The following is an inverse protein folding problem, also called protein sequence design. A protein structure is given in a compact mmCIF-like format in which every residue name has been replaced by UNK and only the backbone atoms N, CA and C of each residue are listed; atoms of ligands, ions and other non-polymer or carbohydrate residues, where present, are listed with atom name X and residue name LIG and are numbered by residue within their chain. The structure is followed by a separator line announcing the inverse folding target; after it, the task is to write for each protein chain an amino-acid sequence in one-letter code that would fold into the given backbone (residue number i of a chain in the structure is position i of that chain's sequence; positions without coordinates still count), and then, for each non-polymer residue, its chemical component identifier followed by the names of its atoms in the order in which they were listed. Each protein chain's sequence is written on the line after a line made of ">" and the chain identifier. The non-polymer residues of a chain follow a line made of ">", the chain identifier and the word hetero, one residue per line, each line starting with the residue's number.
data_IF_986232082774
#
_entry.id   IF_986232082774
#
_cell.length_a   1.000
_cell.length_b   1.000
_cell.length_c   1.000
_cell.angle_alpha   90.00
_cell.angle_beta   90.00
_cell.angle_gamma   90.00
#
_symmetry.space_group_name_H-M   'P 1'
#
loop_
_entity.id
_entity.type
_entity.pdbx_description
1 polymer ?
#
# COMPACT_ATOMS: atom_id res chain seq x y z
N UNK A 1 21.17 -23.55 -2.10
CA UNK A 1 19.56 -23.62 -1.65
C UNK A 1 19.81 -21.88 -1.06
N UNK A 2 19.21 -20.66 -1.35
CA UNK A 2 19.68 -19.65 -0.83
C UNK A 2 18.95 -19.45 0.37
N UNK A 3 19.13 -19.15 1.17
CA UNK A 3 18.97 -18.60 2.44
C UNK A 3 18.54 -17.25 2.49
N UNK A 4 17.03 -17.16 2.32
CA UNK A 4 16.42 -16.20 2.11
C UNK A 4 16.12 -15.46 3.28
N UNK A 5 17.20 -13.81 3.64
CA UNK A 5 16.99 -13.31 4.75
C UNK A 5 15.64 -12.45 4.91
N UNK A 6 14.65 -12.45 5.64
CA UNK A 6 13.69 -12.14 5.44
C UNK A 6 13.91 -10.62 6.68
N UNK A 7 13.87 -9.28 5.74
CA UNK A 7 14.59 -8.32 5.89
C UNK A 7 13.61 -7.26 5.86
N UNK A 8 12.18 -7.56 5.40
CA UNK A 8 10.65 -6.85 5.85
C UNK A 8 10.86 -5.98 7.05
N UNK A 9 10.49 -4.22 6.38
CA UNK A 9 9.72 -3.49 7.67
C UNK A 9 8.94 -2.82 6.97
N UNK A 10 8.55 -1.11 7.27
CA UNK A 10 7.44 -1.16 6.65
C UNK A 10 7.53 -0.03 5.02
N UNK A 11 8.81 0.01 4.39
CA UNK A 11 8.83 0.31 3.03
C UNK A 11 8.26 -0.75 2.24
N UNK A 12 7.12 0.04 1.41
CA UNK A 12 6.78 -1.16 0.17
C UNK A 12 6.51 0.05 -1.03
N UNK A 13 6.05 -0.93 -2.42
CA UNK A 13 6.32 -0.52 -3.86
C UNK A 13 5.02 -0.72 -4.39
N UNK A 14 4.86 0.49 -5.05
CA UNK A 14 3.23 -0.09 -5.87
C UNK A 14 4.47 -0.40 -7.51
N UNK A 15 3.66 -1.39 -8.72
CA UNK A 15 4.49 -1.79 -9.56
C UNK A 15 2.97 -0.95 -10.77
N UNK A 16 4.08 -0.40 -11.71
CA UNK A 16 2.95 0.33 -13.35
C UNK A 16 3.13 -0.36 -14.36
N UNK A 17 3.67 -1.74 -13.86
CA UNK A 17 4.07 -2.96 -15.17
C UNK A 17 3.83 -4.30 -14.33
N UNK A 18 3.95 -5.12 -15.22
CA UNK A 18 4.34 -6.59 -14.85
C UNK A 18 6.33 -6.69 -14.67
N UNK A 19 6.06 -7.29 -13.36
CA UNK A 19 7.83 -6.89 -12.76
C UNK A 19 8.34 -8.52 -12.49
N UNK A 20 8.70 -9.28 -13.59
CA UNK A 20 8.78 -10.56 -13.07
C UNK A 20 10.22 -10.74 -12.89
N UNK A 21 11.45 -9.69 -12.79
CA UNK A 21 12.41 -10.14 -12.28
C UNK A 21 12.29 -9.46 -10.53
N UNK A 22 10.82 -9.82 -9.94
CA UNK A 22 10.61 -9.30 -8.46
C UNK A 22 10.51 -10.73 -7.91
N UNK A 23 9.98 -11.56 -9.04
CA UNK A 23 9.51 -12.75 -8.47
C UNK A 23 10.63 -13.66 -7.59
N UNK A 24 9.95 -14.27 -6.63
CA UNK A 24 10.41 -14.95 -5.08
C UNK A 24 11.50 -14.06 -4.62
N UNK A 25 11.71 -12.31 -4.31
CA UNK A 25 12.74 -11.90 -3.90
C UNK A 25 11.87 -10.59 -3.20
N UNK A 26 10.69 -10.61 -3.79
CA UNK A 26 9.76 -9.64 -3.06
C UNK A 26 8.07 -10.25 -2.39
N UNK A 27 7.86 -9.83 -1.43
CA UNK A 27 6.49 -10.15 -1.24
C UNK A 27 5.37 -9.37 -1.43
N UNK A 28 4.39 -10.11 -1.76
CA UNK A 28 3.03 -9.38 -2.85
C UNK A 28 2.45 -9.30 -1.84
N UNK A 29 1.58 -8.05 -1.38
CA UNK A 29 0.72 -7.65 -0.21
C UNK A 29 -0.31 -7.74 -0.53
N UNK A 30 -1.01 -7.05 -1.81
CA UNK A 30 -2.28 -6.67 -2.55
C UNK A 30 -2.19 -5.93 -3.77
N UNK A 31 -3.02 -5.52 -4.12
CA UNK A 31 -2.98 -5.12 -5.69
C UNK A 31 -3.88 -3.24 -5.16
N UNK A 32 -3.76 -2.96 -6.27
CA UNK A 32 -4.61 -1.33 -6.31
C UNK A 32 -6.34 -1.64 -7.06
N UNK A 33 -6.85 -1.31 -6.47
CA UNK A 33 -8.08 -1.02 -7.25
C UNK A 33 -8.62 -0.55 -8.56
N UNK A 34 -8.67 -1.31 -9.27
CA UNK A 34 -9.53 -0.84 -10.94
C UNK A 34 -9.38 0.68 -10.88
N UNK A 35 -10.74 1.06 -10.13
CA UNK A 35 -10.89 2.54 -9.88
C UNK A 35 -9.67 3.38 -9.47
N UNK A 36 -9.09 3.00 -8.86
CA UNK A 36 -7.80 4.14 -8.52
C UNK A 36 -6.33 4.40 -8.88
N UNK A 37 -6.47 3.17 -10.36
CA UNK A 37 -5.41 2.85 -11.76
C UNK A 37 -5.01 4.19 -12.22
N UNK A 38 -5.76 5.23 -12.50
CA UNK A 38 -5.45 6.37 -12.96
C UNK A 38 -4.83 7.12 -11.99
N UNK A 39 -4.72 7.12 -10.84
CA UNK A 39 -4.03 8.33 -9.49
C UNK A 39 -2.65 7.48 -10.29
N UNK A 40 -2.49 6.38 -10.34
CA UNK A 40 -0.85 5.90 -10.35
C UNK A 40 -0.28 6.35 -11.57
N UNK A 41 -1.37 6.44 -13.08
CA UNK A 41 -0.40 7.21 -14.52
C UNK A 41 0.21 8.50 -13.14
N UNK A 42 -0.53 9.26 -12.76
CA UNK A 42 0.22 10.73 -12.14
C UNK A 42 1.56 10.28 -11.34
N UNK A 43 1.50 9.60 -10.37
CA UNK A 43 2.71 9.09 -9.62
C UNK A 43 3.53 8.88 -10.83
N UNK A 44 3.25 7.98 -11.80
CA UNK A 44 4.32 7.37 -12.95
C UNK A 44 5.15 8.58 -13.68
N UNK A 45 4.35 10.09 -13.67
CA UNK A 45 4.52 11.00 -14.33
C UNK A 45 5.45 11.71 -14.30
N UNK A 46 5.76 11.70 -12.61
CA UNK A 46 6.57 12.59 -11.80
C UNK A 46 7.74 11.11 -11.40
N UNK A 47 7.75 10.43 -12.19
CA UNK A 47 9.20 9.67 -12.25
C UNK A 47 10.22 10.07 -12.64
N UNK A 48 11.46 9.87 -12.14
CA UNK A 48 12.99 10.30 -12.99
C UNK A 48 13.85 9.15 -13.46
N UNK A 49 14.85 9.29 -14.02
CA UNK A 49 15.68 8.35 -13.93
C UNK A 49 16.58 8.01 -12.78
N UNK A 50 16.83 9.08 -11.91
CA UNK A 50 17.67 8.79 -10.32
C UNK A 50 16.82 7.97 -9.53
N UNK A 51 15.28 7.71 -9.83
CA UNK A 51 14.70 7.35 -8.47
C UNK A 51 13.78 8.60 -7.51
N UNK A 52 14.31 9.37 -8.07
CA UNK A 52 13.64 10.47 -7.09
C UNK A 52 12.46 11.11 -7.30
N UNK A 53 11.44 11.22 -6.90
CA UNK A 53 10.44 12.06 -8.07
C UNK A 53 10.83 13.59 -7.73
N UNK A 54 10.16 14.03 -9.26
CA UNK A 54 10.23 15.41 -9.83
C UNK A 54 9.98 16.32 -8.55
N UNK A 55 8.83 16.05 -8.49
CA UNK A 55 7.78 16.83 -7.18
C UNK A 55 7.77 16.17 -6.03
N UNK A 56 7.52 16.66 -4.52
CA UNK A 56 6.96 15.96 -3.19
C UNK A 56 5.70 15.11 -3.56
N UNK A 57 5.97 13.47 -3.57
CA UNK A 57 4.66 12.95 -3.19
C UNK A 57 4.74 12.82 -1.47
N UNK A 58 3.84 13.14 -1.12
CA UNK A 58 3.70 12.63 -0.04
C UNK A 58 2.14 12.20 0.27
N UNK A 59 2.02 10.73 1.32
CA UNK A 59 0.79 10.17 1.67
C UNK A 59 0.52 11.07 3.09
N UNK A 60 -0.68 11.87 2.73
CA UNK A 60 -0.90 13.09 3.49
C UNK A 60 -2.41 12.40 4.84
N UNK A 61 -3.04 11.77 4.22
CA UNK A 61 -3.47 10.31 5.24
C UNK A 61 -4.01 9.01 5.05
N UNK A 62 -4.13 8.21 5.35
CA UNK A 62 -4.36 6.62 5.17
C UNK A 62 -5.08 6.10 6.30
N UNK A 63 -5.69 5.08 5.72
CA UNK A 63 -6.47 4.31 6.97
C UNK A 63 -7.34 3.13 6.24
N UNK A 64 -8.06 2.61 7.20
CA UNK A 64 -8.54 1.04 6.79
C UNK A 64 -9.97 1.33 6.05
N UNK A 65 -10.22 1.12 4.65
CA UNK A 65 -11.84 1.55 4.13
C UNK A 65 -12.97 0.56 4.51
N UNK A 66 -12.51 -0.76 4.28
CA UNK A 66 -13.37 -2.28 4.61
C UNK A 66 -12.57 -3.60 5.28
N UNK A 67 -13.08 -4.03 5.76
CA UNK A 67 -12.53 -5.19 6.05
C UNK A 67 -13.03 -6.46 7.02
N UNK A 68 -13.24 -7.68 6.97
CA UNK A 68 -13.53 -8.49 8.21
C UNK A 68 -12.31 -8.01 9.29
N UNK A 69 -12.77 -8.03 10.61
CA UNK A 69 -11.93 -7.63 11.75
C UNK A 69 -11.27 -6.72 12.63
N UNK A 70 -12.31 -5.18 11.69
CA UNK A 70 -12.00 -4.43 12.33
C UNK A 70 -13.76 -3.35 12.42
N UNK A 71 -14.28 -3.55 13.03
CA UNK A 71 -15.79 -2.79 13.68
C UNK A 71 -15.02 -1.31 13.80
N UNK A 72 -15.55 -0.22 13.10
CA UNK A 72 -15.34 0.99 13.29
C UNK A 72 -15.43 1.48 14.65
N UNK A 73 -14.06 2.28 14.89
CA UNK A 73 -14.24 2.17 16.52
C UNK A 73 -15.86 3.19 16.83
N UNK A 74 -16.40 3.58 16.13
CA UNK A 74 -17.43 4.65 16.13
C UNK A 74 -18.54 3.50 16.56
N UNK A 75 -18.64 2.47 16.37
CA UNK A 75 -19.46 0.94 16.53
C UNK A 75 -19.23 0.42 17.99
N UNK A 76 -17.70 0.63 18.68
CA UNK A 76 -17.44 0.29 19.68
C UNK A 76 -18.22 1.07 20.93
N UNK A 77 -18.71 2.23 21.02
CA UNK A 77 -18.52 3.57 21.62
C UNK A 77 -20.32 3.60 22.29
N UNK A 78 -21.18 2.51 21.30
CA UNK A 78 -22.69 2.58 21.57
C UNK A 78 -23.24 1.76 22.96
N UNK A 79 -22.58 0.61 23.10
CA UNK A 79 -23.10 -0.61 23.65
C UNK A 79 -22.71 -0.12 25.22
N UNK A 80 -22.43 0.94 26.09
CA UNK A 80 -21.86 0.88 27.15
C UNK A 80 -22.54 1.96 27.89
N UNK A 81 -23.93 1.80 28.18
CA UNK A 81 -25.03 2.33 28.32
C UNK A 81 -25.99 1.95 28.52
N UNK A 82 -25.98 0.49 29.53
CA UNK A 82 -27.30 0.41 29.69
C UNK A 82 -27.04 -0.97 31.09
N UNK A 83 -26.69 -1.37 32.29
CA UNK A 83 -27.24 -1.57 33.54
C UNK A 83 -26.64 -1.09 34.59
#
# INVERSE_FOLDING_TARGET
>A
MAHQNSSNRSQFFICFGAPSWLDGKHVVLGQVLRDDLPHLAVLEAEGSASGRPLSPIVVTDAGQACGAGFATTAMLRESSTTE
#
